data_IF_720195732506
#
_entry.id   IF_720195732506
#
_cell.length_a   1.000
_cell.length_b   1.000
_cell.length_c   1.000
_cell.angle_alpha   90.00
_cell.angle_beta   90.00
_cell.angle_gamma   90.00
#
_symmetry.space_group_name_H-M   'P 1'
#
loop_
_entity.id
_entity.type
_entity.pdbx_description
1 polymer ?
#
# COMPACT_ATOMS: atom_id res chain seq x y z
N UNK A 1 -18.26 -6.52 8.57
CA UNK A 1 -18.22 -6.84 6.88
C UNK A 1 -16.84 -6.13 6.46
N UNK A 2 -15.72 -6.99 5.35
CA UNK A 2 -14.68 -6.28 5.06
C UNK A 2 -15.51 -5.91 3.86
N UNK A 3 -14.85 -4.79 3.33
CA UNK A 3 -15.18 -4.35 2.44
C UNK A 3 -15.93 -5.09 1.11
N UNK A 4 -16.58 -4.39 -0.07
CA UNK A 4 -17.01 -5.09 -1.48
C UNK A 4 -16.08 -4.80 -2.29
N UNK A 5 -15.46 -4.90 -3.20
CA UNK A 5 -14.86 -5.53 -4.08
C UNK A 5 -15.46 -4.93 -5.41
N UNK A 6 -15.50 -4.10 -6.12
CA UNK A 6 -16.30 -3.79 -7.42
C UNK A 6 -15.61 -3.64 -8.79
N UNK A 7 -15.77 -4.74 -9.31
CA UNK A 7 -15.35 -5.53 -10.95
C UNK A 7 -16.64 -4.96 -11.31
N UNK A 8 -16.40 -4.12 -12.61
CA UNK A 8 -17.60 -4.17 -13.94
C UNK A 8 -17.54 -5.38 -14.03
N UNK A 9 -18.39 -6.23 -15.07
CA UNK A 9 -18.65 -7.05 -15.34
C UNK A 9 -18.01 -6.76 -17.14
N UNK A 10 -16.78 -8.38 -17.70
CA UNK A 10 -16.51 -8.52 -18.61
C UNK A 10 -14.82 -7.76 -18.65
N UNK A 11 -14.42 -7.06 -17.55
CA UNK A 11 -13.09 -6.61 -17.47
C UNK A 11 -11.94 -7.70 -17.01
N UNK A 12 -10.81 -7.61 -17.64
CA UNK A 12 -10.16 -8.26 -17.19
C UNK A 12 -9.82 -8.19 -15.55
N UNK A 13 -9.26 -9.19 -14.75
CA UNK A 13 -9.04 -9.27 -13.58
C UNK A 13 -7.68 -8.42 -13.06
N UNK A 14 -7.94 -7.43 -12.38
CA UNK A 14 -6.76 -6.12 -11.97
C UNK A 14 -5.45 -6.63 -11.47
N UNK A 15 -4.36 -6.64 -11.53
CA UNK A 15 -3.37 -7.32 -10.61
C UNK A 15 -2.40 -6.17 -9.61
N UNK A 16 -2.70 -6.65 -8.21
CA UNK A 16 -2.00 -6.54 -7.74
C UNK A 16 -2.83 -4.95 -7.01
N UNK A 17 -4.10 -4.43 -7.48
CA UNK A 17 -5.14 -3.25 -6.80
C UNK A 17 -6.38 -4.02 -7.13
N UNK A 18 -7.53 -2.80 -6.88
CA UNK A 18 -8.66 -3.49 -7.37
C UNK A 18 -9.68 -2.05 -7.80
N UNK A 19 -10.23 -2.82 -8.75
CA UNK A 19 -10.58 -1.39 -9.81
C UNK A 19 -11.93 -0.57 -8.90
N UNK A 20 -12.22 -1.14 -8.14
CA UNK A 20 -13.12 -0.04 -6.96
C UNK A 20 -13.50 -0.85 -5.61
N UNK A 21 -13.91 -0.18 -4.73
CA UNK A 21 -13.71 -0.66 -3.22
C UNK A 21 -14.99 0.15 -3.20
N UNK A 22 -16.45 -0.53 -2.40
CA UNK A 22 -17.44 0.04 -1.17
C UNK A 22 -17.50 -0.42 -0.02
N UNK A 23 -17.53 0.19 1.19
CA UNK A 23 -17.13 0.39 2.64
C UNK A 23 -18.21 0.95 3.54
N UNK A 24 -18.01 0.75 4.45
CA UNK A 24 -18.80 1.54 5.29
C UNK A 24 -18.53 1.09 6.88
N UNK A 25 -18.33 2.08 7.65
CA UNK A 25 -17.57 1.91 8.97
C UNK A 25 -16.89 3.23 8.80
N UNK A 26 -16.09 3.29 10.25
CA UNK A 26 -15.17 4.49 10.81
C UNK A 26 -14.08 5.10 9.39
N UNK A 27 -13.99 6.05 9.19
CA UNK A 27 -12.86 6.46 8.17
C UNK A 27 -11.56 7.08 8.65
N UNK A 28 -10.67 6.52 8.62
CA UNK A 28 -9.13 6.61 8.96
C UNK A 28 -8.47 7.13 7.90
N UNK A 29 -7.83 8.18 8.20
CA UNK A 29 -6.87 9.20 7.37
C UNK A 29 -5.48 8.93 7.53
N UNK A 30 -4.40 8.26 7.31
CA UNK A 30 -2.98 7.75 7.65
C UNK A 30 -2.42 8.83 6.53
N UNK A 31 -2.15 9.41 6.94
CA UNK A 31 -0.71 11.12 6.62
C UNK A 31 0.65 9.85 5.85
N UNK A 32 0.95 10.35 5.47
CA UNK A 32 2.08 9.97 4.35
C UNK A 32 2.69 9.31 4.94
N UNK A 33 3.11 7.84 4.80
CA UNK A 33 4.39 7.05 5.89
C UNK A 33 5.66 7.06 4.62
N UNK A 34 6.33 7.23 5.01
CA UNK A 34 7.62 7.05 4.20
C UNK A 34 8.74 6.12 4.94
N UNK A 35 9.98 5.34 4.60
CA UNK A 35 10.62 4.37 4.72
C UNK A 35 11.49 4.18 6.43
N UNK A 36 11.30 5.48 7.00
CA UNK A 36 11.97 5.94 8.44
C UNK A 36 11.33 4.77 9.73
N UNK A 37 12.23 4.47 10.77
CA UNK A 37 11.78 3.49 11.55
C UNK A 37 11.22 4.41 13.07
N UNK A 38 10.59 4.03 13.76
CA UNK A 38 9.71 4.97 14.96
C UNK A 38 10.67 6.26 15.60
N UNK A 39 12.10 6.10 15.45
CA UNK A 39 13.08 6.67 16.03
C UNK A 39 12.99 8.26 14.75
N UNK A 40 12.34 8.39 13.30
CA UNK A 40 12.88 9.06 12.55
C UNK A 40 14.25 8.85 11.80
N UNK A 41 14.22 7.31 11.90
CA UNK A 41 16.00 7.52 10.96
C UNK A 41 15.42 6.20 9.97
N UNK A 42 16.17 6.77 8.86
CA UNK A 42 16.30 5.96 7.89
C UNK A 42 16.98 4.36 8.22
N UNK A 43 16.44 3.20 8.09
CA UNK A 43 17.51 2.44 8.32
C UNK A 43 18.50 1.44 7.24
N UNK A 44 17.66 1.92 5.55
CA UNK A 44 18.73 1.59 4.47
C UNK A 44 18.03 3.10 3.25
N UNK A 45 18.81 2.68 2.53
CA UNK A 45 18.55 3.63 1.36
C UNK A 45 18.41 2.61 0.23
N UNK A 46 18.26 1.48 0.19
CA UNK A 46 17.19 0.45 -0.30
C UNK A 46 16.00 0.41 -0.57
N UNK A 47 15.45 0.96 -2.14
CA UNK A 47 14.15 0.78 -2.56
C UNK A 47 13.41 -0.16 -1.33
N UNK A 48 13.67 -1.32 -1.14
CA UNK A 48 12.44 -3.02 -1.04
C UNK A 48 12.23 -2.45 0.22
N UNK A 49 13.87 -2.15 0.95
CA UNK A 49 13.82 -2.26 2.57
C UNK A 49 12.73 -1.16 3.46
N UNK A 50 13.37 0.15 2.40
CA UNK A 50 12.10 1.49 2.69
C UNK A 50 10.58 0.90 1.92
N UNK A 51 10.23 0.46 1.16
CA UNK A 51 8.60 0.08 0.87
C UNK A 51 7.87 -0.77 2.19
N UNK A 52 8.61 -1.43 2.45
CA UNK A 52 8.62 -2.50 3.68
C UNK A 52 8.61 -1.66 5.01
N UNK A 53 9.46 -1.15 5.17
CA UNK A 53 9.09 -0.17 6.71
C UNK A 53 8.16 0.63 6.26
N UNK A 54 8.07 1.26 4.84
CA UNK A 54 6.87 1.90 4.97
C UNK A 54 5.18 1.67 5.03
N UNK A 55 5.15 0.59 4.42
CA UNK A 55 4.22 -0.47 4.96
C UNK A 55 3.56 -0.85 6.68
N UNK A 56 4.73 -1.42 7.11
CA UNK A 56 4.91 -1.04 8.32
C UNK A 56 4.20 -0.24 9.04
N UNK A 57 4.78 1.21 8.98
CA UNK A 57 4.34 1.94 9.68
C UNK A 57 2.69 2.64 9.18
N UNK A 58 2.49 2.23 8.00
CA UNK A 58 0.76 2.34 7.43
C UNK A 58 -0.06 1.33 8.14
N UNK A 59 0.41 0.19 8.70
CA UNK A 59 -0.45 -0.67 9.79
C UNK A 59 -0.17 -0.42 10.89
N UNK A 60 1.23 0.32 11.12
CA UNK A 60 1.22 0.52 12.85
C UNK A 60 -0.31 1.58 13.33
N UNK A 61 -0.31 2.52 12.29
CA UNK A 61 -1.02 4.27 11.95
C UNK A 61 -2.48 3.06 12.15
N UNK A 62 -3.25 2.20 11.28
CA UNK A 62 -4.50 1.68 10.95
C UNK A 62 -4.69 1.19 12.21
N UNK A 63 -3.29 0.30 12.64
CA UNK A 63 -3.66 -0.61 14.01
C UNK A 63 -4.51 0.32 15.24
N UNK A 64 -4.28 1.25 15.46
CA UNK A 64 -4.88 2.51 16.28
C UNK A 64 -6.34 2.96 16.50
N UNK A 65 -6.57 2.25 15.00
CA UNK A 65 -8.09 2.63 15.16
C UNK A 65 -8.82 1.07 14.82
N UNK A 66 -7.64 0.09 15.19
CA UNK A 66 -8.64 -1.46 15.16
C UNK A 66 -8.78 -1.66 14.18
N UNK A 67 -7.70 -1.21 13.02
CA UNK A 67 -8.24 -1.32 11.31
C UNK A 67 -7.04 -2.20 10.71
N UNK A 68 -6.82 -3.16 10.27
CA UNK A 68 -5.82 -4.08 9.29
C UNK A 68 -5.81 -3.44 8.11
N UNK A 69 -5.11 -4.67 7.11
CA UNK A 69 -4.86 -4.48 5.41
C UNK A 69 -6.08 -4.74 5.03
N UNK A 70 -6.83 -5.64 5.12
CA UNK A 70 -8.38 -6.32 4.92
C UNK A 70 -9.63 -5.09 4.92
N UNK A 71 -8.95 -4.04 5.85
CA UNK A 71 -10.11 -2.93 5.74
C UNK A 71 -9.68 -1.62 4.97
N UNK A 72 -8.54 -1.53 4.44
CA UNK A 72 -7.90 -0.31 3.42
C UNK A 72 -9.32 -0.37 1.91
N UNK A 73 -9.60 0.32 1.67
CA UNK A 73 -10.47 1.18 0.85
C UNK A 73 -9.26 1.59 -0.53
N UNK A 74 -8.13 2.32 0.07
CA UNK A 74 -7.51 3.18 -1.30
C UNK A 74 -6.07 3.21 -0.44
N UNK A 75 -4.87 3.50 -1.54
CA UNK A 75 -3.80 3.48 -1.58
C UNK A 75 -2.84 4.30 -2.52
N UNK A 76 -2.54 5.53 -1.92
CA UNK A 76 -1.83 5.99 -3.00
C UNK A 76 -0.59 6.15 -3.19
N UNK A 77 0.53 5.76 -3.67
CA UNK A 77 1.87 5.67 -3.86
C UNK A 77 2.51 6.73 -4.68
N UNK A 78 3.76 7.33 -3.94
CA UNK A 78 4.30 7.95 -4.80
C UNK A 78 6.08 8.32 -4.76
N UNK A 79 6.70 7.90 -5.77
CA UNK A 79 7.59 7.27 -5.75
C UNK A 79 8.56 8.18 -6.62
N UNK A 80 9.98 8.32 -6.45
CA UNK A 80 10.81 9.32 -7.13
C UNK A 80 11.22 8.75 -8.39
N UNK A 81 11.18 7.23 -8.43
CA UNK A 81 11.83 6.39 -9.93
C UNK A 81 10.62 5.25 -10.11
N UNK A 82 10.07 5.61 -11.39
CA UNK A 82 9.55 4.73 -12.44
C UNK A 82 10.39 3.44 -12.54
N UNK A 83 11.31 3.45 -12.89
CA UNK A 83 12.48 2.62 -13.78
C UNK A 83 13.02 1.68 -12.73
N UNK A 84 13.42 2.09 -11.21
CA UNK A 84 13.30 1.42 -9.93
C UNK A 84 12.14 0.44 -9.31
N UNK A 85 11.28 1.21 -9.70
CA UNK A 85 9.85 0.85 -9.12
C UNK A 85 9.41 -0.40 -10.38
N UNK A 86 9.60 -0.27 -11.62
CA UNK A 86 9.12 -1.54 -12.39
C UNK A 86 10.23 -2.61 -12.30
N UNK A 87 12.02 -2.26 -12.29
CA UNK A 87 12.96 -3.43 -12.14
C UNK A 87 12.74 -4.44 -11.05
N UNK A 88 12.14 -3.69 -9.89
CA UNK A 88 12.34 -4.72 -8.97
C UNK A 88 11.04 -4.53 -8.60
N UNK A 89 9.99 -4.99 -9.82
CA UNK A 89 8.50 -5.29 -8.65
C UNK A 89 8.07 -6.35 -8.39
N UNK A 90 9.02 -7.34 -8.38
CA UNK A 90 9.41 -8.86 -8.07
C UNK A 90 9.39 -8.95 -6.46
N UNK A 91 10.50 -8.44 -6.38
CA UNK A 91 11.12 -8.09 -4.84
C UNK A 91 10.00 -6.94 -3.78
N UNK A 92 9.15 -6.14 -4.41
CA UNK A 92 8.34 -4.89 -4.31
C UNK A 92 6.85 -5.99 -3.92
N UNK A 93 6.80 -7.42 -4.78
CA UNK A 93 5.54 -7.52 -4.11
C UNK A 93 5.62 -8.83 -3.31
N UNK A 94 7.02 -9.42 -2.71
CA UNK A 94 7.11 -10.51 -2.13
C UNK A 94 7.23 -9.45 -0.86
N UNK A 95 7.79 -8.32 -0.46
CA UNK A 95 7.48 -7.47 1.28
C UNK A 95 6.21 -6.76 0.92
N UNK A 96 5.13 -6.96 -0.30
CA UNK A 96 4.12 -6.30 -0.08
C UNK A 96 3.25 -7.75 0.94
N UNK A 97 3.62 -8.89 0.22
CA UNK A 97 2.68 -9.68 0.43
C UNK A 97 2.97 -10.42 2.17
N UNK A 98 4.63 -10.10 2.90
CA UNK A 98 4.90 -10.45 3.39
C UNK A 98 4.09 -9.56 4.71
N UNK A 99 3.90 -8.15 4.72
CA UNK A 99 3.42 -7.39 5.29
C UNK A 99 1.60 -6.80 5.08
N UNK A 100 1.16 -6.80 4.13
CA UNK A 100 0.04 -6.62 3.50
C UNK A 100 -1.19 -7.80 3.61
N UNK A 101 -0.15 -8.98 3.10
CA UNK A 101 -0.94 -10.42 2.64
C UNK A 101 -1.61 -10.02 1.21
N UNK A 102 -2.52 -10.62 0.85
CA UNK A 102 -2.94 -11.03 -0.21
C UNK A 102 -4.61 -9.94 -0.16
N UNK A 103 -4.58 -8.74 0.25
CA UNK A 103 -5.16 -7.57 0.60
C UNK A 103 -4.89 -6.45 -0.86
N UNK A 104 -5.39 -5.80 -1.45
CA UNK A 104 -5.30 -5.45 -2.63
C UNK A 104 -6.27 -4.15 -2.51
N UNK A 105 -6.48 -2.68 -1.91
CA UNK A 105 -7.21 -1.66 -1.95
C UNK A 105 -7.35 -1.42 -3.35
N UNK A 106 -8.33 -0.38 -3.60
CA UNK A 106 -8.30 1.03 -4.97
C UNK A 106 -6.41 1.61 -4.73
N UNK A 107 -6.01 1.45 -5.90
CA UNK A 107 -4.48 1.71 -5.70
C UNK A 107 -4.33 2.84 -7.11
N UNK A 108 -3.37 3.78 -6.79
CA UNK A 108 -3.19 4.79 -8.01
C UNK A 108 -1.14 4.51 -7.40
N UNK A 109 -0.50 4.50 -8.40
CA UNK A 109 1.42 4.85 -8.20
C UNK A 109 1.72 5.55 -9.44
N UNK A 110 2.33 6.92 -8.76
CA UNK A 110 2.63 7.63 -9.79
C UNK A 110 4.07 7.83 -9.47
N UNK A 111 5.22 8.77 -10.15
CA UNK A 111 6.42 9.24 -10.24
C UNK A 111 5.94 10.38 -9.93
N UNK A 112 7.06 11.05 -9.03
CA UNK A 112 6.75 12.64 -8.59
C UNK A 112 8.45 12.86 -8.62
N UNK A 113 8.75 14.35 -8.89
CA UNK A 113 9.84 14.83 -8.64
C UNK A 113 10.31 14.50 -7.29
N UNK A 114 12.15 14.50 -6.69
CA UNK A 114 12.34 14.32 -5.32
C UNK A 114 12.93 15.64 -5.20
#
# INVERSE_FOLDING_TARGET
MTHQVLQPEGWAPPRGYANGIAARGTQVFVGGQIGWNAAQQFESDDFIDQCRQTLRNVLAVLREAGAGPEHMARMTWYVVSRDEYNSRLKELGTVYREVIGKHFPAMTCVQVAA
#
